data_IF_016082892398
#
_entry.id   IF_016082892398
#
_cell.length_a   1.000
_cell.length_b   1.000
_cell.length_c   1.000
_cell.angle_alpha   90.00
_cell.angle_beta   90.00
_cell.angle_gamma   90.00
#
_symmetry.space_group_name_H-M   'P 1'
#
loop_
_entity.id
_entity.type
_entity.pdbx_description
1 polymer ?
#
# COMPACT_ATOMS: atom_id res chain seq x y z
N UNK A 1 -32.60 8.18 5.20
CA UNK A 1 -32.05 9.70 5.41
C UNK A 1 -32.85 10.14 5.90
N UNK A 2 -32.60 11.01 6.93
CA UNK A 2 -33.81 12.16 7.34
C UNK A 2 -34.28 13.51 6.33
N UNK A 3 -35.90 13.57 6.07
CA UNK A 3 -36.19 14.75 4.84
C UNK A 3 -35.97 16.00 5.83
N UNK A 4 -36.02 17.18 5.33
CA UNK A 4 -36.60 18.59 5.90
C UNK A 4 -37.70 18.62 6.66
N UNK A 5 -38.99 17.56 6.42
CA UNK A 5 -40.32 17.45 7.21
C UNK A 5 -39.90 16.45 8.84
N UNK A 6 -38.26 16.25 8.93
CA UNK A 6 -38.52 15.46 10.34
C UNK A 6 -38.54 13.56 9.56
N UNK A 7 -39.09 13.34 8.53
CA UNK A 7 -39.18 12.02 8.32
C UNK A 7 -38.57 11.39 7.54
N UNK A 8 -37.99 9.94 7.32
CA UNK A 8 -37.34 9.03 7.14
C UNK A 8 -37.08 8.62 5.77
N UNK A 9 -36.71 9.16 4.51
CA UNK A 9 -36.71 8.75 3.29
C UNK A 9 -36.22 7.74 2.74
N UNK A 10 -36.21 6.97 1.87
CA UNK A 10 -35.48 5.99 0.81
C UNK A 10 -35.43 6.42 -0.55
N UNK A 11 -33.82 7.31 -0.50
CA UNK A 11 -33.97 7.27 -2.18
C UNK A 11 -33.86 6.20 -3.06
N UNK A 12 -33.31 5.08 -2.71
CA UNK A 12 -32.75 4.10 -3.33
C UNK A 12 -35.02 3.32 -4.13
N UNK A 13 -35.58 3.16 -3.25
CA UNK A 13 -37.15 2.92 -2.93
C UNK A 13 -37.77 4.27 -3.43
N UNK A 14 -38.01 4.95 -3.38
CA UNK A 14 -38.21 6.34 -3.33
C UNK A 14 -39.33 5.99 -2.32
N UNK A 15 -39.37 5.38 -1.09
CA UNK A 15 -40.43 5.54 -0.32
C UNK A 15 -39.75 6.57 1.08
N UNK A 16 -41.66 7.07 1.80
CA UNK A 16 -41.47 7.50 3.03
C UNK A 16 -41.45 6.72 4.17
N UNK A 17 -41.14 6.81 5.58
CA UNK A 17 -41.01 6.20 6.65
C UNK A 17 -41.20 7.10 7.41
N UNK A 18 -42.29 6.74 8.38
CA UNK A 18 -42.40 7.70 9.91
C UNK A 18 -41.45 7.59 10.77
N UNK A 19 -41.02 6.65 11.00
CA UNK A 19 -40.01 6.49 12.23
C UNK A 19 -38.55 5.53 11.92
N UNK A 20 -37.78 6.01 12.47
CA UNK A 20 -36.58 5.37 12.04
C UNK A 20 -36.13 3.74 11.91
N UNK A 21 -37.23 3.21 13.08
CA UNK A 21 -37.49 1.35 12.40
C UNK A 21 -38.01 1.34 11.41
N UNK A 22 -38.98 1.83 11.08
CA UNK A 22 -39.45 1.36 9.90
C UNK A 22 -38.39 1.31 8.87
N UNK A 23 -37.44 2.28 8.58
CA UNK A 23 -36.72 2.81 7.81
C UNK A 23 -35.64 1.88 7.77
N UNK A 24 -35.16 1.32 8.77
CA UNK A 24 -33.82 0.22 9.06
C UNK A 24 -35.00 -0.91 8.67
N UNK A 25 -36.11 -1.17 8.60
CA UNK A 25 -36.40 -2.65 8.56
C UNK A 25 -36.80 -2.73 7.09
N UNK A 26 -37.00 -1.75 6.29
CA UNK A 26 -37.15 -1.24 5.34
C UNK A 26 -35.69 -1.93 4.45
N UNK A 27 -34.87 -1.06 4.90
CA UNK A 27 -33.45 -1.54 4.12
C UNK A 27 -33.37 -3.04 3.72
N UNK A 28 -33.44 -3.87 5.20
CA UNK A 28 -33.05 -5.10 5.30
C UNK A 28 -34.03 -6.05 4.34
N UNK A 29 -35.01 -5.14 3.75
CA UNK A 29 -36.02 -6.01 3.20
C UNK A 29 -35.90 -6.29 1.59
N UNK A 30 -36.36 -7.27 1.16
CA UNK A 30 -36.04 -8.15 -0.06
C UNK A 30 -35.82 -7.02 -1.21
N UNK A 31 -37.02 -5.91 -1.22
CA UNK A 31 -37.29 -5.33 -2.20
C UNK A 31 -36.08 -3.99 -2.60
N UNK A 32 -35.62 -3.84 -1.05
CA UNK A 32 -34.55 -2.82 -1.11
C UNK A 32 -33.25 -3.32 -2.05
N UNK A 33 -33.28 -4.63 -1.45
CA UNK A 33 -31.87 -5.07 -2.01
C UNK A 33 -31.62 -5.69 -3.10
N UNK A 34 -33.01 -5.88 -3.63
CA UNK A 34 -33.03 -6.20 -5.22
C UNK A 34 -33.31 -5.09 -6.09
N UNK A 35 -33.41 -3.69 -5.39
CA UNK A 35 -33.30 -2.68 -6.15
C UNK A 35 -32.17 -2.28 -6.24
N UNK A 36 -30.90 -2.09 -5.06
CA UNK A 36 -29.91 -1.87 -4.98
C UNK A 36 -28.13 -3.08 -5.66
N UNK A 37 -29.08 -4.29 -5.99
CA UNK A 37 -28.44 -5.15 -6.85
C UNK A 37 -28.68 -4.39 -8.58
N UNK A 38 -30.10 -4.12 -8.62
CA UNK A 38 -30.26 -3.71 -9.81
C UNK A 38 -29.23 -2.24 -10.13
N UNK A 39 -29.38 -1.42 -9.17
CA UNK A 39 -28.52 -0.08 -9.37
C UNK A 39 -27.09 -0.90 -9.65
N UNK A 40 -26.65 -1.17 -8.79
CA UNK A 40 -24.87 -1.75 -9.19
C UNK A 40 -25.07 -2.96 -11.02
N UNK A 41 -25.80 -3.06 -10.94
CA UNK A 41 -25.65 -3.65 -12.45
C UNK A 41 -25.97 -2.68 -13.34
N UNK A 42 -26.75 -1.79 -13.44
CA UNK A 42 -26.49 -0.48 -13.86
C UNK A 42 -25.55 -0.11 -14.17
N UNK A 43 -25.51 0.99 -13.42
CA UNK A 43 -23.65 1.53 -12.75
C UNK A 43 -22.50 0.65 -13.08
N UNK A 44 -22.46 -0.92 -13.22
CA UNK A 44 -21.31 -1.64 -13.96
C UNK A 44 -21.36 -1.20 -15.89
N UNK A 45 -22.75 -1.22 -16.07
CA UNK A 45 -23.19 -1.50 -17.36
C UNK A 45 -22.73 0.21 -17.70
N UNK A 46 -22.85 1.05 -17.05
CA UNK A 46 -22.48 2.71 -17.73
C UNK A 46 -20.97 3.21 -17.33
N UNK A 47 -20.49 2.13 -16.33
CA UNK A 47 -19.10 2.40 -16.29
C UNK A 47 -18.48 2.85 -17.10
N UNK A 48 -17.61 3.79 -17.87
CA UNK A 48 -17.11 4.32 -18.89
C UNK A 48 -15.50 2.90 -18.89
N UNK A 49 -15.46 2.33 -19.90
CA UNK A 49 -14.72 1.33 -20.25
C UNK A 49 -12.94 2.20 -20.43
N UNK A 50 -12.99 2.78 -19.00
CA UNK A 50 -11.26 3.04 -18.19
C UNK A 50 -10.38 1.65 -18.89
N UNK A 51 -9.24 1.37 -19.25
CA UNK A 51 -8.57 0.30 -19.01
C UNK A 51 -8.57 -0.07 -17.97
N UNK A 52 -9.34 -1.34 -17.08
CA UNK A 52 -9.36 -1.37 -15.72
C UNK A 52 -8.32 -2.26 -15.25
N UNK A 53 -7.07 -1.58 -14.74
CA UNK A 53 -6.14 -3.00 -14.32
C UNK A 53 -6.94 -4.13 -13.83
N UNK A 54 -7.22 -5.28 -14.20
CA UNK A 54 -7.42 -6.49 -13.71
C UNK A 54 -7.19 -6.41 -12.71
N UNK A 55 -8.33 -6.43 -11.48
CA UNK A 55 -8.18 -6.37 -10.10
C UNK A 55 -8.52 -7.52 -9.95
N UNK A 56 -7.31 -8.46 -9.66
CA UNK A 56 -7.50 -9.90 -9.28
C UNK A 56 -7.48 -9.90 -7.96
N UNK A 57 -8.98 -10.15 -7.46
CA UNK A 57 -9.18 -10.15 -6.21
C UNK A 57 -7.92 -11.20 -5.17
N UNK A 58 -7.04 -10.81 -4.88
CA UNK A 58 -5.77 -10.93 -4.01
C UNK A 58 -6.38 -11.57 -2.69
N UNK A 59 -6.80 -13.05 -2.53
CA UNK A 59 -6.95 -13.03 -0.90
C UNK A 59 -5.86 -12.50 -0.25
N UNK A 60 -6.14 -11.23 0.44
CA UNK A 60 -5.26 -11.33 1.37
C UNK A 60 -4.94 -11.82 2.53
N UNK A 61 -4.00 -13.14 3.03
CA UNK A 61 -3.81 -13.94 4.03
C UNK A 61 -3.58 -12.79 4.78
N UNK A 62 -4.34 -13.15 5.88
CA UNK A 62 -4.09 -12.36 7.66
C UNK A 62 -3.15 -13.17 8.64
N UNK A 63 -1.68 -13.26 8.36
CA UNK A 63 -1.09 -14.04 8.82
C UNK A 63 -0.24 -13.20 10.55
N UNK A 64 -0.59 -13.60 11.24
CA UNK A 64 -0.12 -12.95 12.45
C UNK A 64 1.64 -12.33 12.33
N UNK A 65 2.10 -10.71 12.91
CA UNK A 65 3.07 -10.25 12.85
C UNK A 65 3.98 -10.93 13.87
N UNK A 66 4.91 -10.98 13.36
CA UNK A 66 5.85 -11.27 14.44
C UNK A 66 7.04 -10.29 14.83
N UNK A 67 7.01 -9.38 14.67
CA UNK A 67 8.01 -7.83 14.47
C UNK A 67 8.71 -7.17 13.80
N UNK A 68 9.41 -6.53 14.16
CA UNK A 68 10.38 -5.67 13.39
C UNK A 68 11.53 -6.96 12.64
N UNK A 69 11.80 -6.79 11.34
CA UNK A 69 12.79 -7.66 10.96
C UNK A 69 14.29 -7.10 11.57
N UNK A 70 15.42 -7.74 11.86
CA UNK A 70 16.71 -7.17 12.40
C UNK A 70 17.90 -6.65 10.77
N UNK A 71 18.23 -5.09 10.75
CA UNK A 71 18.52 -4.31 9.59
C UNK A 71 19.79 -3.96 9.75
N UNK A 72 20.72 -3.20 9.08
CA UNK A 72 21.60 -2.63 9.05
C UNK A 72 21.94 -1.98 7.80
N UNK A 73 22.69 -0.85 7.57
CA UNK A 73 22.34 0.09 6.77
C UNK A 73 23.89 0.68 6.68
N UNK A 74 24.66 0.52 5.75
CA UNK A 74 26.17 0.99 5.72
C UNK A 74 26.08 1.90 4.82
N UNK A 75 26.81 2.87 4.98
CA UNK A 75 27.03 4.19 3.73
C UNK A 75 28.60 3.41 3.07
N UNK A 76 28.33 3.97 1.77
CA UNK A 76 29.61 3.43 1.06
C UNK A 76 30.05 4.69 0.36
N UNK A 77 31.29 4.90 0.05
CA UNK A 77 31.83 5.90 -0.71
C UNK A 77 33.27 4.72 -1.45
N UNK A 78 32.75 5.39 -3.38
CA UNK A 78 33.77 4.61 -4.32
C UNK A 78 34.25 5.64 -4.29
N UNK A 79 35.85 5.51 -4.75
CA UNK A 79 36.67 6.53 -4.74
C UNK A 79 37.16 6.65 -6.19
N UNK A 80 36.48 5.60 -6.79
CA UNK A 80 37.21 6.01 -8.53
C UNK A 80 35.86 6.96 -9.35
N UNK A 81 34.84 6.61 -8.78
CA UNK A 81 33.40 7.25 -9.39
C UNK A 81 32.92 8.33 -8.40
N UNK A 82 33.45 8.40 -7.31
CA UNK A 82 33.04 9.78 -6.92
C UNK A 82 31.56 9.85 -6.14
N UNK A 83 31.07 8.35 -6.15
CA UNK A 83 29.73 8.23 -5.97
C UNK A 83 29.90 7.48 -4.33
N UNK A 84 28.39 8.07 -3.86
CA UNK A 84 28.00 7.83 -2.14
C UNK A 84 26.74 6.71 -2.60
N UNK A 85 26.77 6.00 -2.16
CA UNK A 85 25.75 4.67 -1.94
C UNK A 85 25.60 4.24 -0.39
N UNK A 86 24.19 3.96 -0.44
CA UNK A 86 23.48 3.25 1.26
C UNK A 86 23.31 1.88 0.76
N UNK A 87 24.23 1.31 1.21
CA UNK A 87 23.27 -0.43 1.36
C UNK A 87 23.07 -0.74 2.41
N UNK A 88 21.05 -1.32 2.30
CA UNK A 88 20.45 -1.89 3.27
C UNK A 88 20.49 -3.28 3.59
N UNK A 89 20.64 -3.78 4.51
CA UNK A 89 20.83 -5.58 4.37
C UNK A 89 19.91 -5.66 5.65
N UNK A 90 18.61 -6.00 5.54
CA UNK A 90 17.53 -6.77 6.48
C UNK A 90 17.81 -8.45 6.42
N UNK A 91 17.59 -8.67 7.94
CA UNK A 91 17.55 -10.36 8.49
C UNK A 91 16.13 -10.66 8.48
N UNK A 92 15.37 -11.79 7.87
CA UNK A 92 14.46 -12.39 8.05
C UNK A 92 14.88 -14.04 8.04
N UNK A 93 15.25 -14.25 9.21
CA UNK A 93 15.14 -15.71 10.10
C UNK A 93 13.82 -16.17 9.54
N UNK A 94 12.58 -15.64 10.09
CA UNK A 94 11.56 -16.24 10.19
C UNK A 94 10.73 -15.97 9.14
N UNK A 95 10.98 -15.92 7.64
CA UNK A 95 10.16 -15.36 6.38
C UNK A 95 9.76 -17.18 6.16
N UNK A 96 8.36 -16.83 5.68
CA UNK A 96 7.12 -17.73 5.22
C UNK A 96 7.91 -18.39 4.04
N UNK A 97 7.69 -20.03 3.88
CA UNK A 97 8.51 -20.76 2.38
C UNK A 97 8.06 -20.08 1.20
N UNK A 98 9.07 -20.24 0.19
CA UNK A 98 8.75 -19.84 -0.76
C UNK A 98 8.39 -18.24 -0.88
N UNK A 99 8.38 -17.09 0.54
CA UNK A 99 8.16 -15.74 -0.08
C UNK A 99 9.22 -15.09 0.04
N UNK A 100 9.40 -14.73 -0.72
CA UNK A 100 10.59 -13.15 -0.98
C UNK A 100 10.08 -11.66 -0.76
N UNK A 101 11.27 -11.11 -0.25
CA UNK A 101 11.39 -10.31 0.53
C UNK A 101 10.99 -8.90 -0.88
N UNK A 102 9.93 -7.75 -0.70
CA UNK A 102 9.74 -7.00 -1.75
C UNK A 102 10.03 -5.56 -1.04
N UNK A 103 10.68 -4.83 -1.63
CA UNK A 103 11.01 -3.25 -1.37
C UNK A 103 10.25 -2.39 -2.45
N UNK A 104 9.48 -1.60 -2.33
CA UNK A 104 8.99 -0.25 -2.69
C UNK A 104 9.40 1.02 -2.09
N UNK A 105 9.77 1.96 -2.94
CA UNK A 105 9.44 3.71 -3.07
C UNK A 105 8.24 3.86 -2.71
N UNK A 106 7.96 4.90 -1.95
CA UNK A 106 6.74 5.71 -1.36
C UNK A 106 7.25 6.96 -1.17
N UNK A 107 5.90 7.89 -1.66
CA UNK A 107 6.03 9.23 -1.31
C UNK A 107 5.87 9.72 -0.15
N UNK A 108 6.16 10.87 0.28
CA UNK A 108 5.82 11.16 1.65
C UNK A 108 4.32 12.16 2.09
N UNK A 109 4.06 12.29 0.56
CA UNK A 109 2.51 12.32 1.06
C UNK A 109 1.21 10.81 1.32
N UNK A 110 1.94 9.64 0.76
CA UNK A 110 1.24 8.46 1.01
C UNK A 110 1.10 7.87 1.90
N UNK A 111 1.90 8.08 3.19
CA UNK A 111 2.49 8.06 4.80
C UNK A 111 1.04 8.51 5.32
N UNK A 112 0.53 8.12 6.40
CA UNK A 112 0.29 8.83 7.65
C UNK A 112 0.52 9.05 9.11
N UNK A 113 1.79 8.56 9.09
CA UNK A 113 2.29 8.80 10.36
C UNK A 113 2.87 10.29 11.22
N UNK A 114 3.87 10.57 10.18
CA UNK A 114 4.45 12.11 10.16
C UNK A 114 3.91 13.30 9.15
N UNK A 115 3.76 14.31 9.24
CA UNK A 115 3.79 15.36 8.37
C UNK A 115 4.46 15.23 7.36
N UNK A 116 3.99 15.40 6.16
CA UNK A 116 4.66 15.92 4.76
C UNK A 116 5.52 16.32 4.48
N UNK A 117 6.99 15.95 3.79
CA UNK A 117 8.31 16.37 3.60
C UNK A 117 8.61 16.09 2.07
N UNK A 118 8.14 17.01 1.33
CA UNK A 118 8.53 16.68 -0.57
C UNK A 118 9.97 16.56 -0.37
N UNK A 119 10.89 16.96 0.33
CA UNK A 119 12.18 16.63 0.84
C UNK A 119 12.59 15.14 0.96
N UNK A 120 12.00 14.36 0.98
CA UNK A 120 11.87 12.92 1.43
C UNK A 120 11.34 12.01 1.07
N UNK A 121 11.47 10.90 0.72
CA UNK A 121 10.85 9.37 0.22
C UNK A 121 11.21 8.60 0.83
N UNK A 122 10.26 7.59 1.24
CA UNK A 122 10.37 6.19 2.24
C UNK A 122 10.72 4.85 1.20
N UNK A 123 11.62 4.25 1.35
CA UNK A 123 12.42 2.98 1.09
C UNK A 123 11.20 1.98 2.19
N UNK A 124 10.51 1.05 1.84
CA UNK A 124 9.94 0.17 2.39
C UNK A 124 10.60 -1.01 1.89
N UNK A 125 10.58 -1.51 2.65
CA UNK A 125 10.84 -3.13 3.04
C UNK A 125 9.54 -4.44 3.90
N UNK A 126 8.94 -5.13 2.73
CA UNK A 126 8.03 -6.04 3.40
C UNK A 126 8.20 -7.43 3.15
N UNK A 127 8.12 -8.49 4.32
CA UNK A 127 8.08 -10.07 4.13
C UNK A 127 7.03 -10.18 4.98
N UNK A 128 6.46 -11.61 5.11
CA UNK A 128 5.86 -11.88 5.79
C UNK A 128 6.75 -13.06 6.52
N UNK A 129 6.19 -13.06 7.78
CA UNK A 129 5.32 -12.64 8.79
C UNK A 129 5.83 -11.13 9.53
N UNK A 130 6.83 -10.62 9.02
CA UNK A 130 7.48 -9.49 9.78
C UNK A 130 6.39 -8.48 9.44
N UNK A 131 7.08 -6.90 10.34
CA UNK A 131 6.16 -5.77 9.90
C UNK A 131 6.84 -5.11 9.06
N UNK A 132 6.83 -4.40 8.23
CA UNK A 132 7.28 -3.32 7.15
C UNK A 132 7.89 -2.19 8.11
N UNK A 133 9.41 -2.33 7.62
CA UNK A 133 10.10 -1.31 8.00
C UNK A 133 10.15 -0.07 6.95
N UNK A 134 10.44 0.90 7.01
CA UNK A 134 10.76 2.36 5.98
C UNK A 134 12.07 2.68 6.49
N UNK A 135 12.73 3.41 5.75
CA UNK A 135 13.88 4.15 5.15
C UNK A 135 13.55 5.40 4.95
N UNK A 136 13.70 6.33 5.99
CA UNK A 136 13.25 8.31 5.61
C UNK A 136 14.94 8.38 4.61
N UNK A 137 14.63 8.25 2.78
CA UNK A 137 15.54 8.34 1.96
C UNK A 137 15.35 10.46 1.22
N UNK A 138 16.37 10.85 1.14
CA UNK A 138 16.02 12.05 0.42
C UNK A 138 15.51 12.22 -1.15
N UNK A 139 14.75 12.97 -1.46
CA UNK A 139 13.69 12.75 -2.47
C UNK A 139 14.45 13.13 -3.66
N UNK A 140 15.88 12.95 -4.29
CA UNK A 140 16.45 13.08 -5.43
C UNK A 140 16.30 12.10 -6.59
N UNK A 141 16.23 12.45 -7.61
CA UNK A 141 16.62 10.82 -8.49
C UNK A 141 17.26 9.60 -8.51
N UNK A 142 16.58 8.90 -8.34
CA UNK A 142 16.99 7.88 -7.89
C UNK A 142 17.12 6.40 -9.54
N UNK A 143 18.76 6.82 -10.00
CA UNK A 143 18.74 5.54 -11.37
C UNK A 143 18.59 4.57 -11.11
N UNK A 144 17.25 3.95 -11.56
CA UNK A 144 16.71 2.41 -11.29
C UNK A 144 17.68 1.56 -12.32
N UNK A 145 18.91 2.62 -13.18
CA UNK A 145 19.11 1.49 -14.00
C UNK A 145 20.59 0.62 -13.56
N UNK A 146 20.75 -0.79 -13.46
CA UNK A 146 21.87 -1.82 -13.37
C UNK A 146 22.70 -1.09 -13.82
N UNK A 147 23.75 -0.62 -12.97
CA UNK A 147 24.60 -1.55 -11.82
C UNK A 147 24.20 -0.55 -10.69
N UNK A 148 23.85 0.70 -10.97
CA UNK A 148 23.07 1.93 -9.75
C UNK A 148 22.51 1.66 -8.77
N UNK A 149 21.32 0.66 -9.18
CA UNK A 149 20.20 0.30 -8.20
C UNK A 149 20.48 -1.44 -7.97
N UNK A 150 20.64 -1.77 -7.27
CA UNK A 150 20.73 -3.59 -6.96
C UNK A 150 19.79 -3.89 -5.82
N UNK A 151 19.34 -5.18 -6.09
CA UNK A 151 18.59 -5.39 -5.42
C UNK A 151 19.14 -7.02 -5.27
N UNK A 152 19.11 -7.44 -3.98
CA UNK A 152 19.55 -9.21 -4.08
C UNK A 152 18.80 -10.00 -2.96
N UNK A 153 17.84 -11.55 -2.96
CA UNK A 153 17.65 -12.27 -1.90
C UNK A 153 18.68 -13.67 -1.45
N UNK A 154 18.44 -13.31 -0.83
CA UNK A 154 19.80 -14.47 -0.78
C UNK A 154 19.18 -15.44 0.49
N UNK A 155 18.25 -16.63 -0.34
CA UNK A 155 17.36 -17.64 0.37
C UNK A 155 17.97 -18.47 1.61
N UNK A 156 19.47 -18.57 1.49
CA UNK A 156 20.45 -19.67 2.09
C UNK A 156 20.52 -18.79 3.85
N UNK A 157 21.29 -17.10 3.06
CA UNK A 157 21.32 -16.58 4.45
C UNK A 157 19.70 -15.72 5.22
N UNK A 158 18.94 -16.08 4.60
CA UNK A 158 17.77 -15.44 4.19
C UNK A 158 18.26 -13.70 4.97
N UNK A 159 18.73 -12.84 3.70
CA UNK A 159 19.42 -11.98 4.09
C UNK A 159 19.00 -11.26 2.65
N UNK A 160 18.30 -9.76 2.90
CA UNK A 160 17.56 -9.23 1.69
C UNK A 160 18.77 -8.03 1.63
N UNK A 161 19.57 -8.03 0.56
CA UNK A 161 20.43 -6.57 0.34
C UNK A 161 19.88 -6.07 -0.66
N UNK A 162 19.41 -4.30 -0.82
CA UNK A 162 19.26 -3.34 -1.75
C UNK A 162 20.63 -2.02 -1.54
N UNK A 163 21.22 -1.98 -2.83
CA UNK A 163 21.96 -0.88 -2.51
C UNK A 163 21.42 0.47 -3.35
N UNK A 164 21.61 1.41 -3.01
CA UNK A 164 21.03 2.22 -3.58
C UNK A 164 22.16 3.47 -4.07
N UNK A 165 22.90 3.45 -5.18
CA UNK A 165 23.56 4.61 -5.40
C UNK A 165 23.14 6.02 -5.51
N UNK A 166 23.75 6.95 -4.75
CA UNK A 166 23.03 8.20 -4.52
C UNK A 166 23.99 9.20 -5.14
N UNK A 167 23.67 10.24 -5.69
CA UNK A 167 24.51 11.35 -6.17
C UNK A 167 24.49 12.12 -5.30
N UNK A 168 24.28 11.96 -4.24
CA UNK A 168 24.13 13.40 -2.81
C UNK A 168 25.27 14.03 -2.63
N UNK A 169 26.49 13.14 -2.87
CA UNK A 169 27.91 13.70 -2.71
C UNK A 169 28.83 13.73 -3.21
N UNK A 170 28.33 14.22 -4.40
CA UNK A 170 29.58 15.05 -5.93
C UNK A 170 29.51 16.29 -4.75
N UNK A 171 30.84 16.85 -4.57
CA UNK A 171 30.64 18.21 -4.03
C UNK A 171 30.19 19.64 -5.02
#
# INVERSE_FOLDING_TARGET
MRNHLGSYECKLCLTLHNNEGNYLAHTQGKRHQTNLAKRAAREAKEAPAQPQPHKRKVNIRKTVKIGRPGYRVTKQFDPETKQRSLLFQIEYPEIEDLAKPRHRFMSSYEQRVQQFDKRYQYLLFAAEPYEIIAFKVPSTEIDKSTPKFFSHWDPDSKMFTVSLLSTWFTP
#
